data_IF_254755670399
#
_entry.id   IF_254755670399
#
_cell.length_a   1.000
_cell.length_b   1.000
_cell.length_c   1.000
_cell.angle_alpha   90.00
_cell.angle_beta   90.00
_cell.angle_gamma   90.00
#
_symmetry.space_group_name_H-M   'P 1'
#
loop_
_entity.id
_entity.type
_entity.pdbx_description
1 polymer ?
#
# COMPACT_ATOMS: atom_id res chain seq x y z
N UNK A 1 9.88 -18.29 3.41
CA UNK A 1 10.77 -17.21 2.49
C UNK A 1 11.19 -16.79 4.01
N UNK A 2 12.10 -16.15 3.24
CA UNK A 2 12.97 -15.29 4.43
C UNK A 2 12.46 -13.49 4.18
N UNK A 3 12.64 -12.63 4.91
CA UNK A 3 11.96 -11.26 4.67
C UNK A 3 13.11 -10.94 3.71
N UNK A 4 14.19 -11.18 3.48
CA UNK A 4 15.02 -10.78 2.25
C UNK A 4 14.13 -11.30 1.34
N UNK A 5 13.96 -11.97 1.36
CA UNK A 5 13.33 -12.88 -0.31
C UNK A 5 12.31 -11.89 -0.54
N UNK A 6 11.38 -11.40 0.69
CA UNK A 6 10.02 -11.05 0.34
C UNK A 6 10.27 -9.47 0.54
N UNK A 7 10.99 -9.22 0.57
CA UNK A 7 11.93 -7.46 -0.14
C UNK A 7 12.02 -7.11 -1.01
N UNK A 8 12.51 -8.50 -1.67
CA UNK A 8 13.03 -8.33 -3.33
C UNK A 8 11.56 -8.01 -3.85
N UNK A 9 10.92 -9.70 -3.81
CA UNK A 9 9.91 -9.91 -4.34
C UNK A 9 8.96 -8.39 -4.41
N UNK A 10 8.90 -7.85 -3.18
CA UNK A 10 8.14 -6.55 -3.44
C UNK A 10 8.98 -5.12 -4.26
N UNK A 11 10.17 -5.18 -3.71
CA UNK A 11 10.92 -4.38 -4.99
C UNK A 11 10.95 -4.76 -6.18
N UNK A 12 10.97 -6.00 -6.97
CA UNK A 12 10.46 -6.27 -8.00
C UNK A 12 9.26 -5.72 -8.57
N UNK A 13 8.28 -6.16 -7.74
CA UNK A 13 6.72 -5.63 -8.23
C UNK A 13 6.65 -3.71 -8.11
N UNK A 14 7.03 -2.71 -7.30
CA UNK A 14 7.12 -1.41 -7.23
C UNK A 14 7.93 -1.23 -8.60
N UNK A 15 8.72 -1.80 -8.77
CA UNK A 15 9.61 -1.29 -10.11
C UNK A 15 9.29 -1.95 -11.21
N UNK A 16 8.06 -2.34 -11.48
CA UNK A 16 7.23 -3.45 -12.78
C UNK A 16 6.57 -2.57 -13.29
N UNK A 17 6.58 -2.62 -14.73
CA UNK A 17 5.77 -1.35 -15.72
C UNK A 17 4.48 -1.74 -15.31
N UNK A 18 3.96 -3.38 -15.52
CA UNK A 18 2.83 -3.94 -14.73
C UNK A 18 2.00 -3.02 -13.35
N UNK A 19 2.59 -2.65 -12.68
CA UNK A 19 2.44 -2.22 -11.02
C UNK A 19 2.46 -1.04 -11.50
N UNK A 20 3.06 -0.06 -12.08
CA UNK A 20 3.05 1.39 -12.64
C UNK A 20 1.70 1.35 -13.32
N UNK A 21 1.05 0.37 -14.30
CA UNK A 21 0.17 0.88 -14.96
C UNK A 21 -1.32 0.34 -14.24
N UNK A 22 -1.01 -0.63 -12.95
CA UNK A 22 -1.61 -1.14 -12.37
C UNK A 22 -2.77 0.31 -11.29
N UNK A 23 -1.12 0.55 -11.14
CA UNK A 23 -1.06 1.94 -9.54
C UNK A 23 -1.89 2.92 -10.46
N UNK A 24 -1.41 3.24 -11.65
CA UNK A 24 -2.47 5.21 -12.57
C UNK A 24 -3.71 5.26 -12.60
N UNK A 25 -3.95 3.64 -13.25
CA UNK A 25 -5.48 3.12 -13.50
C UNK A 25 -6.47 2.95 -12.15
N UNK A 26 -5.57 2.45 -10.98
CA UNK A 26 -6.40 2.35 -9.96
C UNK A 26 -6.80 4.18 -9.21
N UNK A 27 -5.53 4.73 -9.37
CA UNK A 27 -5.52 5.85 -8.71
C UNK A 27 -6.68 7.14 -9.57
N UNK A 28 -6.86 7.09 -10.80
CA UNK A 28 -7.69 7.49 -11.53
C UNK A 28 -9.04 7.26 -11.33
N UNK A 29 -9.44 5.70 -10.93
CA UNK A 29 -10.59 5.73 -10.79
C UNK A 29 -11.04 5.76 -9.75
N UNK A 30 -9.74 6.37 -8.27
CA UNK A 30 -10.30 6.25 -7.04
C UNK A 30 -10.35 8.07 -7.55
N UNK A 31 -10.11 8.73 -8.30
CA UNK A 31 -10.39 10.05 -8.34
C UNK A 31 -11.39 10.56 -9.06
N UNK A 32 -12.05 9.63 -9.93
CA UNK A 32 -13.42 9.57 -10.74
C UNK A 32 -14.27 9.34 -9.53
N UNK A 33 -13.89 8.54 -8.78
CA UNK A 33 -15.20 8.18 -7.78
C UNK A 33 -15.15 9.35 -6.50
N UNK A 34 -14.01 9.58 -6.08
CA UNK A 34 -14.13 11.07 -5.29
C UNK A 34 -15.06 11.77 -5.83
N UNK A 35 -14.73 12.41 -7.29
CA UNK A 35 -15.58 13.26 -7.83
C UNK A 35 -16.72 12.96 -7.76
N UNK A 36 -17.22 12.04 -8.06
CA UNK A 36 -18.79 11.64 -8.65
C UNK A 36 -19.19 11.59 -7.04
N UNK A 37 -18.71 11.63 -5.81
CA UNK A 37 -19.51 12.10 -4.87
C UNK A 37 -19.38 13.34 -4.56
N UNK A 38 -18.86 14.13 -4.96
CA UNK A 38 -19.22 15.91 -4.93
C UNK A 38 -19.71 16.27 -5.76
N UNK A 39 -20.24 15.53 -6.93
CA UNK A 39 -21.45 16.22 -7.87
C UNK A 39 -22.36 15.59 -7.73
N UNK A 40 -22.83 13.99 -7.44
CA UNK A 40 -24.44 13.83 -7.43
C UNK A 40 -24.47 14.22 -5.70
N UNK A 41 -25.47 15.03 -5.79
CA UNK A 41 -26.39 15.77 -4.74
C UNK A 41 -27.55 15.34 -4.19
N UNK A 42 -27.75 13.72 -4.99
CA UNK A 42 -28.80 12.94 -4.91
C UNK A 42 -28.57 11.42 -4.09
N UNK A 43 -26.86 11.38 -3.60
CA UNK A 43 -26.71 10.71 -2.72
C UNK A 43 -26.88 10.36 -1.27
N UNK A 44 -27.28 9.11 -0.87
CA UNK A 44 -27.64 9.04 0.61
C UNK A 44 -26.76 9.20 1.44
N UNK A 45 -26.66 9.70 2.46
CA UNK A 45 -25.43 9.71 3.64
C UNK A 45 -24.80 8.43 3.78
N UNK A 46 -25.69 7.21 3.81
CA UNK A 46 -25.16 5.83 3.70
C UNK A 46 -24.66 5.06 2.52
N UNK A 47 -24.67 6.22 1.22
CA UNK A 47 -24.16 5.65 -0.19
C UNK A 47 -22.70 6.76 -0.31
N UNK A 48 -22.89 7.79 0.80
CA UNK A 48 -21.85 8.28 0.86
C UNK A 48 -20.60 7.62 1.63
N UNK A 49 -20.92 7.24 2.91
CA UNK A 49 -20.01 6.51 4.16
C UNK A 49 -19.82 5.32 3.15
N UNK A 50 -20.15 4.45 2.48
CA UNK A 50 -20.19 3.36 1.71
C UNK A 50 -18.28 3.32 0.38
N UNK A 51 -18.98 4.77 -0.13
CA UNK A 51 -17.88 4.81 -0.93
C UNK A 51 -16.50 5.73 -0.52
N UNK A 52 -16.61 6.20 0.49
CA UNK A 52 -16.03 6.64 1.24
C UNK A 52 -15.01 5.61 1.93
N UNK A 53 -15.62 4.58 2.33
CA UNK A 53 -15.08 3.47 2.63
C UNK A 53 -14.15 2.78 1.61
N UNK A 54 -14.96 2.35 0.81
CA UNK A 54 -14.34 1.90 -0.32
C UNK A 54 -13.04 2.72 -1.33
N UNK A 55 -13.24 3.81 -1.09
CA UNK A 55 -11.86 4.57 -1.51
C UNK A 55 -10.72 4.53 -0.90
N UNK A 56 -10.64 4.31 0.40
CA UNK A 56 -9.87 4.24 1.79
C UNK A 56 -9.18 2.95 1.91
N UNK A 57 -10.43 1.88 1.47
CA UNK A 57 -9.63 0.77 1.21
C UNK A 57 -8.62 0.96 -0.09
N UNK A 58 -9.35 1.27 -1.29
CA UNK A 58 -8.40 1.29 -2.34
C UNK A 58 -6.79 2.21 -2.15
N UNK A 59 -7.22 3.00 -1.62
CA UNK A 59 -6.31 3.81 -1.19
C UNK A 59 -4.93 2.84 -0.79
N UNK A 60 -5.40 2.02 0.67
CA UNK A 60 -4.67 1.31 1.06
C UNK A 60 -4.29 0.13 0.31
N UNK A 61 -4.48 -0.20 -0.33
CA UNK A 61 -4.26 -1.18 -0.72
C UNK A 61 -2.92 -0.78 -2.59
N UNK A 62 -2.95 0.46 -2.62
CA UNK A 62 -2.50 1.10 -3.57
C UNK A 62 -0.96 1.11 -2.58
N UNK A 63 -1.00 1.48 -1.24
CA UNK A 63 0.08 1.77 -0.16
C UNK A 63 1.14 0.19 -0.09
N UNK A 64 0.13 -0.87 -0.09
CA UNK A 64 0.62 -2.27 0.40
C UNK A 64 1.83 -2.74 0.12
N UNK A 65 2.36 -2.27 -1.04
CA UNK A 65 3.60 -2.40 -1.62
C UNK A 65 4.29 -1.54 -0.61
N UNK A 66 4.72 -0.73 -0.46
CA UNK A 66 5.67 0.55 0.23
C UNK A 66 5.36 -0.12 1.93
N UNK A 67 4.64 -0.22 2.17
CA UNK A 67 4.09 -0.37 3.84
C UNK A 67 4.54 -1.78 3.73
N UNK A 68 4.39 -2.74 2.90
CA UNK A 68 5.30 -4.47 3.03
C UNK A 68 6.93 -3.90 3.38
N UNK A 69 7.25 -3.42 2.22
CA UNK A 69 8.85 -3.46 2.41
C UNK A 69 9.19 -2.52 3.45
N UNK A 70 8.53 -1.48 4.04
CA UNK A 70 9.53 -0.99 5.38
C UNK A 70 8.91 -1.67 6.20
N UNK A 71 8.32 -2.74 6.46
CA UNK A 71 7.72 -3.57 7.14
C UNK A 71 8.90 -4.75 7.12
N UNK A 72 9.53 -5.28 6.10
CA UNK A 72 10.34 -6.34 5.98
C UNK A 72 12.01 -5.62 6.20
N UNK A 73 11.96 -4.12 5.76
CA UNK A 73 13.42 -3.17 6.17
C UNK A 73 13.38 -3.21 7.91
N UNK A 74 12.29 -2.92 8.74
CA UNK A 74 12.60 -3.02 9.87
C UNK A 74 12.27 -4.15 10.62
N UNK A 75 11.99 -5.18 10.23
CA UNK A 75 12.23 -6.75 10.66
C UNK A 75 14.01 -7.18 10.35
N UNK A 76 14.46 -6.80 9.47
CA UNK A 76 15.77 -7.54 8.41
C UNK A 76 16.68 -6.20 9.85
N UNK A 77 16.48 -5.26 9.70
CA UNK A 77 17.22 -4.21 10.83
C UNK A 77 16.86 -4.34 12.30
N UNK A 78 15.93 -4.95 13.05
CA UNK A 78 15.85 -5.70 13.95
C UNK A 78 16.64 -6.85 14.40
N UNK A 79 16.61 -7.62 13.22
CA UNK A 79 17.29 -8.87 13.55
C UNK A 79 19.11 -8.52 13.29
N UNK A 80 19.42 -8.05 12.90
CA UNK A 80 21.33 -7.14 12.68
C UNK A 80 20.87 -6.45 13.90
N UNK A 81 19.86 -5.66 14.24
CA UNK A 81 20.47 -5.16 15.48
C UNK A 81 20.90 -6.20 16.59
N UNK A 82 19.71 -7.05 16.70
CA UNK A 82 19.93 -8.14 17.77
C UNK A 82 21.38 -9.02 17.67
N UNK A 83 21.72 -9.13 16.36
CA UNK A 83 23.02 -9.99 15.93
C UNK A 83 24.15 -9.45 16.79
N UNK A 84 24.10 -7.76 16.45
CA UNK A 84 25.05 -7.15 16.74
C UNK A 84 25.25 -6.77 18.28
N UNK A 85 24.37 -7.02 19.00
CA UNK A 85 24.07 -6.66 20.65
C UNK A 85 24.75 -8.01 20.96
N UNK A 86 24.46 -8.93 20.68
CA UNK A 86 24.83 -10.41 21.34
C UNK A 86 26.13 -10.31 20.81
N UNK A 87 26.88 -9.99 19.73
CA UNK A 87 28.27 -9.92 19.36
C UNK A 87 28.83 -9.29 20.45
N UNK A 88 28.54 -8.34 20.52
CA UNK A 88 29.43 -6.81 21.47
C UNK A 88 29.67 -7.76 23.37
N UNK A 89 28.65 -8.44 23.56
CA UNK A 89 28.63 -8.93 25.11
C UNK A 89 29.68 -10.24 25.07
#
# INVERSE_FOLDING_TARGET
MSDKTHLKLISDLENSEAWELLRKVMQDEILQAAMQMGEDASMTFDEVNFRRGAIWAANRMLEMPNRLKAKYEAEIALSSGDDSKTTKE
#
